data_IF_382311237756
#
_entry.id   IF_382311237756
#
_cell.length_a   1.000
_cell.length_b   1.000
_cell.length_c   1.000
_cell.angle_alpha   90.00
_cell.angle_beta   90.00
_cell.angle_gamma   90.00
#
_symmetry.space_group_name_H-M   'P 1'
#
loop_
_entity.id
_entity.type
_entity.pdbx_description
1 polymer ?
#
# COMPACT_ATOMS: atom_id res chain seq x y z
N UNK A 1 7.16 -11.54 9.41
CA UNK A 1 7.08 -10.67 9.88
C UNK A 1 5.86 -10.35 9.77
N UNK A 2 5.10 -9.53 10.89
CA UNK A 2 3.65 -9.31 11.15
C UNK A 2 3.30 -8.35 9.82
N UNK A 3 2.08 -8.55 9.45
CA UNK A 3 1.67 -7.52 8.62
C UNK A 3 0.93 -6.16 9.31
N UNK A 4 1.88 -5.02 9.79
CA UNK A 4 1.42 -4.15 10.28
C UNK A 4 1.40 -2.95 9.29
N UNK A 5 0.95 -1.77 9.20
CA UNK A 5 0.71 -1.09 8.73
C UNK A 5 2.45 -0.62 8.89
N UNK A 6 2.69 -0.13 9.54
CA UNK A 6 4.69 0.30 9.47
C UNK A 6 5.74 -0.86 9.16
N UNK A 7 5.36 -2.25 8.91
CA UNK A 7 6.09 -2.98 8.25
C UNK A 7 5.46 -3.26 6.66
N UNK A 8 4.64 -2.63 6.30
CA UNK A 8 4.54 -2.52 5.04
C UNK A 8 5.16 -1.33 4.30
N UNK A 9 4.98 0.33 5.08
CA UNK A 9 5.98 1.20 4.83
C UNK A 9 7.30 0.77 4.80
N UNK A 10 7.74 0.36 5.58
CA UNK A 10 9.15 -0.10 5.65
C UNK A 10 9.87 -1.36 4.48
N UNK A 11 8.91 -1.72 4.07
CA UNK A 11 9.44 -2.62 3.08
C UNK A 11 9.11 -1.90 1.48
N UNK A 12 8.12 -0.94 1.26
CA UNK A 12 8.27 0.02 -0.24
C UNK A 12 9.10 0.88 0.20
N UNK A 13 10.20 1.16 1.73
CA UNK A 13 11.56 1.74 1.62
C UNK A 13 12.38 1.41 0.94
N UNK A 14 12.52 -0.37 1.41
CA UNK A 14 13.05 -1.14 0.91
C UNK A 14 13.21 -1.14 -0.36
N UNK A 15 12.28 -1.59 -1.15
CA UNK A 15 12.00 -2.05 -2.69
C UNK A 15 12.79 -0.31 -3.03
N UNK A 16 11.81 0.88 -2.94
CA UNK A 16 12.68 2.06 -3.64
C UNK A 16 14.07 2.22 -3.33
N UNK A 17 14.79 1.70 -2.56
CA UNK A 17 16.14 2.06 -2.45
C UNK A 17 17.11 1.15 -3.59
N UNK A 18 16.08 0.00 -4.00
CA UNK A 18 16.81 -1.41 -4.40
C UNK A 18 16.10 -0.97 -6.48
N UNK A 19 15.40 -0.19 -6.30
CA UNK A 19 14.28 -0.03 -7.50
C UNK A 19 15.10 1.18 -8.80
N UNK A 20 14.86 0.72 -10.02
CA UNK A 20 15.59 1.51 -11.18
C UNK A 20 14.40 1.93 -11.22
N UNK A 21 14.77 3.39 -12.55
CA UNK A 21 13.60 3.80 -13.13
C UNK A 21 12.48 3.42 -14.13
N UNK A 22 13.12 2.14 -14.48
CA UNK A 22 12.37 1.31 -15.56
C UNK A 22 11.50 0.08 -14.76
N UNK A 23 11.93 0.00 -13.77
CA UNK A 23 11.42 -1.02 -12.97
C UNK A 23 9.55 -0.96 -12.44
N UNK A 24 9.34 -2.23 -12.10
CA UNK A 24 7.69 -2.14 -12.07
C UNK A 24 7.72 -3.01 -10.93
N UNK A 25 6.73 -2.09 -9.98
CA UNK A 25 5.79 -3.04 -8.98
C UNK A 25 4.42 -3.52 -9.12
N UNK A 26 4.72 -4.64 -8.66
CA UNK A 26 3.35 -5.13 -8.79
C UNK A 26 3.01 -5.65 -7.23
N UNK A 27 1.74 -4.57 -6.74
CA UNK A 27 1.51 -5.09 -5.54
C UNK A 27 0.29 -5.67 -5.37
N UNK A 28 -0.25 -6.60 -4.40
CA UNK A 28 -1.61 -7.35 -3.93
C UNK A 28 -1.59 -7.23 -3.03
N UNK A 29 -3.20 -6.43 -2.25
CA UNK A 29 -3.56 -6.76 -0.84
C UNK A 29 -4.77 -7.19 -1.08
N UNK A 30 -4.65 -8.38 -0.24
CA UNK A 30 -5.51 -9.57 0.36
C UNK A 30 -5.91 -9.08 2.07
N UNK A 31 -7.26 -8.72 1.78
CA UNK A 31 -7.85 -8.95 3.45
C UNK A 31 -9.11 -8.34 3.66
N UNK A 32 -9.72 -7.81 4.64
CA UNK A 32 -11.19 -7.23 4.78
C UNK A 32 -10.77 -5.62 5.02
N UNK A 33 -11.51 -5.33 4.48
CA UNK A 33 -11.50 -3.45 4.61
C UNK A 33 -12.82 -3.01 5.42
N UNK A 34 -12.26 -1.97 5.51
CA UNK A 34 -13.51 -0.97 5.74
C UNK A 34 -14.31 0.41 5.04
N UNK A 35 -15.58 -0.02 4.80
CA UNK A 35 -16.23 1.64 4.75
C UNK A 35 -17.26 2.32 5.72
N UNK A 36 -16.76 3.55 5.57
CA UNK A 36 -17.65 4.52 6.49
C UNK A 36 -16.79 4.89 7.77
N UNK A 37 -15.58 5.13 7.14
CA UNK A 37 -14.71 5.64 8.34
C UNK A 37 -14.27 6.93 7.31
N UNK A 38 -13.60 8.30 7.61
CA UNK A 38 -13.16 8.94 6.95
C UNK A 38 -12.87 8.95 5.86
N UNK A 39 -11.36 7.79 5.71
CA UNK A 39 -11.04 7.19 4.48
C UNK A 39 -11.29 6.00 4.64
N UNK A 40 -11.28 5.16 3.40
CA UNK A 40 -11.14 3.92 3.36
C UNK A 40 -9.86 3.09 3.63
N UNK A 41 -10.39 2.07 3.92
CA UNK A 41 -9.03 1.03 5.25
C UNK A 41 -8.84 -0.29 4.75
N UNK A 42 -7.75 -0.62 4.24
CA UNK A 42 -7.30 -2.39 4.66
C UNK A 42 -7.37 -2.57 5.98
N UNK A 43 -7.80 -3.68 6.69
CA UNK A 43 -7.55 -4.31 8.01
C UNK A 43 -6.59 -4.68 8.33
N UNK A 44 -5.61 -4.08 9.12
CA UNK A 44 -4.05 -5.03 9.48
C UNK A 44 -4.17 -5.17 10.81
N UNK A 45 -3.34 -5.76 11.80
CA UNK A 45 -3.00 -5.72 12.88
C UNK A 45 -2.31 -4.30 13.70
N UNK A 46 -2.88 -4.24 14.80
CA UNK A 46 -2.72 -2.38 14.87
C UNK A 46 -3.18 -1.66 13.88
N UNK A 47 -3.11 -0.25 13.74
CA UNK A 47 -2.83 0.91 12.64
C UNK A 47 -4.02 0.22 11.31
N UNK A 48 -5.01 0.28 10.77
CA UNK A 48 -5.27 -0.12 9.22
C UNK A 48 -4.39 0.88 8.70
N UNK A 49 -4.17 0.50 7.27
CA UNK A 49 -3.69 0.55 6.23
C UNK A 49 -4.56 1.83 5.41
N UNK A 50 -4.15 3.19 5.28
CA UNK A 50 -5.28 3.83 4.21
C UNK A 50 -4.56 4.16 3.31
N UNK A 51 -5.40 5.04 2.26
CA UNK A 51 -4.72 5.03 0.93
C UNK A 51 -3.93 6.55 1.40
N UNK A 52 -3.49 7.42 1.88
CA UNK A 52 -2.37 8.53 2.26
C UNK A 52 -1.31 8.03 2.75
N UNK A 53 -1.25 6.64 3.61
CA UNK A 53 0.17 5.95 3.61
C UNK A 53 0.61 5.25 2.29
N UNK A 54 -0.17 4.91 1.42
CA UNK A 54 0.46 4.22 0.45
C UNK A 54 0.92 5.35 -0.78
N UNK A 55 0.36 6.95 -0.67
CA UNK A 55 0.72 7.59 -1.04
C UNK A 55 2.13 8.14 -0.52
N UNK A 56 2.19 7.99 0.65
CA UNK A 56 3.83 8.61 1.41
C UNK A 56 4.48 7.36 0.92
N UNK A 57 4.37 6.57 1.27
CA UNK A 57 5.19 4.66 1.24
C UNK A 57 5.86 4.96 -0.54
N UNK A 58 4.71 5.74 -1.51
CA UNK A 58 5.06 6.01 -3.47
C UNK A 58 5.90 6.56 -3.55
N UNK A 59 5.82 7.56 -2.78
CA UNK A 59 6.80 9.12 -3.06
C UNK A 59 8.30 8.76 -3.32
N UNK A 60 8.91 7.69 -2.70
CA UNK A 60 10.27 7.64 -3.26
C UNK A 60 10.52 6.94 -4.48
N UNK A 61 9.55 6.39 -5.02
CA UNK A 61 9.09 5.51 -6.42
C UNK A 61 8.57 6.26 -7.39
N UNK A 62 8.97 7.48 -8.14
CA UNK A 62 8.40 8.74 -8.76
C UNK A 62 8.50 8.11 -9.84
N UNK A 63 9.19 7.07 -10.90
CA UNK A 63 8.94 6.78 -12.02
C UNK A 63 9.13 5.35 -12.14
N UNK A 64 8.93 4.72 -11.35
CA UNK A 64 8.05 2.65 -11.26
C UNK A 64 6.80 3.15 -12.06
N UNK A 65 6.51 2.35 -12.80
CA UNK A 65 5.25 1.38 -12.55
C UNK A 65 4.31 0.88 -11.68
N UNK A 66 3.60 0.93 -11.10
CA UNK A 66 2.89 0.36 -10.01
C UNK A 66 1.55 -0.57 -10.85
N UNK A 67 1.40 -1.59 -10.40
CA UNK A 67 0.24 -2.47 -11.04
C UNK A 67 -0.66 -2.99 -9.28
N UNK A 68 -1.18 -2.05 -9.31
CA UNK A 68 -1.93 -2.60 -8.35
C UNK A 68 -2.97 -3.49 -7.71
N UNK A 69 -3.56 -4.67 -7.04
CA UNK A 69 -4.32 -5.50 -6.93
C UNK A 69 -5.07 -5.53 -5.25
N UNK A 70 -6.15 -4.54 -5.35
CA UNK A 70 -6.98 -5.00 -3.87
C UNK A 70 -8.09 -5.49 -4.01
N UNK A 71 -7.92 -6.38 -3.46
CA UNK A 71 -9.15 -7.73 -3.08
C UNK A 71 -10.38 -8.01 -2.04
N UNK A 72 -9.89 -6.34 -1.65
CA UNK A 72 -10.67 -6.21 0.05
C UNK A 72 -12.26 -5.34 -0.22
N UNK A 73 -13.58 -5.50 0.76
CA UNK A 73 -14.43 -4.27 0.52
C UNK A 73 -13.40 -2.83 1.25
N UNK A 74 -13.81 -1.78 0.62
CA UNK A 74 -13.42 -0.75 0.26
C UNK A 74 -12.18 -0.57 -0.74
N UNK A 75 -11.56 -1.37 -1.37
CA UNK A 75 -10.72 -1.41 -2.17
C UNK A 75 -10.96 -0.03 -3.76
N UNK A 76 -11.97 0.11 -4.01
CA UNK A 76 -12.04 1.16 -4.66
C UNK A 76 -11.44 2.49 -4.42
N UNK A 77 -11.55 2.99 -3.33
CA UNK A 77 -11.17 4.09 -2.46
C UNK A 77 -9.32 4.35 -2.38
N UNK A 78 -8.76 2.97 -2.74
CA UNK A 78 -7.18 2.93 -2.86
C UNK A 78 -6.92 3.35 -4.40
N UNK A 79 -7.29 4.34 -5.40
CA UNK A 79 -6.99 3.87 -6.54
C UNK A 79 -7.70 5.57 -7.03
#
# INVERSE_FOLDING_TARGET
MRSTRDNVLQVLAGIAQKSESMDRLFMVLIGHGTVGREEPQLNLPGPDLVPSDLEQGLVALPTQTLALVHTGTASGGFI
#
